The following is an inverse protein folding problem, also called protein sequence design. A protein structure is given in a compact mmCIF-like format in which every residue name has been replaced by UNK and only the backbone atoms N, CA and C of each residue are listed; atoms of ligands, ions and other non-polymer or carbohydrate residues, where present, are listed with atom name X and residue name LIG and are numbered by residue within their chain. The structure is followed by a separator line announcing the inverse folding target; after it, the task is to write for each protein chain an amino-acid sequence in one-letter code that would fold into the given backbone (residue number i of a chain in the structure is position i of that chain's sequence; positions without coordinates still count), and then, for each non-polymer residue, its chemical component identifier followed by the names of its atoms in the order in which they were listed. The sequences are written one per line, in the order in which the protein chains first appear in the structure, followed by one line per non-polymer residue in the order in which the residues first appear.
data_IF_673977310904
#
_entry.id   IF_673977310904
#
_cell.length_a   1.000
_cell.length_b   1.000
_cell.length_c   1.000
_cell.angle_alpha   90.00
_cell.angle_beta   90.00
_cell.angle_gamma   90.00
#
_symmetry.space_group_name_H-M   'P 1'
#
loop_
_entity.id
_entity.type
_entity.pdbx_description
1 polymer ?
#
# COMPACT_ATOMS: atom_id res chain seq x y z
N UNK A 1 -13.70 32.59 -69.13
CA UNK A 1 -13.52 32.18 -67.74
C UNK A 1 -13.73 31.11 -67.15
N UNK A 2 -12.76 29.91 -67.59
CA UNK A 2 -12.96 28.87 -66.85
C UNK A 2 -12.35 28.52 -65.83
N UNK A 3 -13.38 27.77 -64.45
CA UNK A 3 -12.17 28.21 -63.25
C UNK A 3 -11.46 27.01 -62.77
N UNK A 4 -9.93 27.14 -62.26
CA UNK A 4 -9.65 26.21 -62.24
C UNK A 4 -9.87 24.87 -61.22
N UNK A 5 -9.15 23.68 -61.38
CA UNK A 5 -9.56 22.40 -61.40
C UNK A 5 -8.65 22.46 -59.61
N UNK A 6 -9.07 22.37 -58.56
CA UNK A 6 -8.64 22.30 -57.57
C UNK A 6 -7.86 20.96 -57.31
N UNK A 7 -6.69 20.73 -57.12
CA UNK A 7 -5.98 19.24 -56.39
C UNK A 7 -6.36 18.47 -55.38
N UNK A 8 -7.04 17.76 -55.40
CA UNK A 8 -7.43 16.84 -54.20
C UNK A 8 -6.42 16.13 -53.63
N UNK A 9 -5.49 16.56 -52.78
CA UNK A 9 -4.47 15.80 -52.03
C UNK A 9 -4.75 15.43 -51.46
N UNK A 10 -4.95 13.76 -51.71
CA UNK A 10 -5.44 12.54 -50.57
C UNK A 10 -4.79 12.36 -49.34
N UNK A 11 -5.89 12.38 -48.61
CA UNK A 11 -5.54 12.40 -47.19
C UNK A 11 -4.83 10.84 -47.11
N UNK A 12 -3.60 10.30 -46.62
CA UNK A 12 -3.49 9.31 -46.65
C UNK A 12 -4.20 8.65 -45.78
N UNK A 13 -4.51 7.10 -45.75
CA UNK A 13 -5.28 6.91 -45.18
C UNK A 13 -3.72 5.89 -44.08
N UNK A 14 -3.95 6.83 -42.68
CA UNK A 14 -2.79 6.03 -41.85
C UNK A 14 -3.30 4.51 -41.58
N UNK A 15 -2.10 3.71 -42.13
CA UNK A 15 -2.48 2.33 -42.53
C UNK A 15 -3.08 1.48 -41.11
N UNK A 16 -4.65 1.58 -40.94
CA UNK A 16 -5.10 0.91 -40.02
C UNK A 16 -4.85 -0.47 -39.97
N UNK A 17 -4.14 -1.33 -40.29
CA UNK A 17 -3.63 -2.59 -40.47
C UNK A 17 -2.59 -2.45 -40.00
N UNK A 18 -1.43 -0.78 -39.70
CA UNK A 18 -0.59 -1.32 -39.45
C UNK A 18 -0.24 -0.45 -38.14
N UNK A 19 -1.57 -0.04 -37.66
CA UNK A 19 -1.81 0.10 -36.11
C UNK A 19 -2.48 -1.19 -35.46
N UNK A 20 -2.99 -1.98 -36.08
CA UNK A 20 -3.67 -2.81 -35.50
C UNK A 20 -2.57 -3.85 -35.69
N UNK A 21 -1.97 -4.20 -36.40
CA UNK A 21 -0.18 -4.79 -36.33
C UNK A 21 0.35 -4.90 -34.86
N UNK A 22 0.70 -3.11 -34.70
CA UNK A 22 1.41 -2.60 -33.48
C UNK A 22 0.72 -3.00 -32.45
N UNK A 23 -0.88 -2.36 -32.16
CA UNK A 23 -1.54 -2.71 -31.26
C UNK A 23 -1.57 -4.59 -30.62
N UNK A 24 -1.84 -5.68 -31.70
CA UNK A 24 -1.28 -6.96 -31.70
C UNK A 24 -0.19 -7.39 -30.83
N UNK A 25 1.12 -6.40 -31.26
CA UNK A 25 2.13 -6.89 -30.31
C UNK A 25 2.81 -6.02 -28.92
N UNK A 26 1.56 -5.72 -27.99
CA UNK A 26 1.54 -5.60 -27.04
C UNK A 26 1.13 -7.11 -26.52
N UNK A 27 2.34 -8.04 -26.65
CA UNK A 27 2.55 -9.14 -25.26
C UNK A 27 2.27 -8.94 -24.06
N UNK A 28 1.55 -9.37 -23.86
CA UNK A 28 0.87 -8.91 -22.09
C UNK A 28 1.92 -10.01 -20.92
N UNK A 29 2.80 -8.82 -21.29
CA UNK A 29 4.04 -9.38 -20.32
C UNK A 29 3.57 -9.49 -18.58
N UNK A 30 3.87 -10.59 -18.05
CA UNK A 30 3.29 -10.40 -16.40
C UNK A 30 4.14 -9.48 -16.40
N UNK A 31 5.48 -9.34 -16.35
CA UNK A 31 6.37 -8.23 -15.64
C UNK A 31 5.38 -6.91 -16.05
N UNK A 32 4.79 -6.58 -16.47
CA UNK A 32 4.53 -4.88 -16.67
C UNK A 32 2.87 -4.68 -15.52
N UNK A 33 2.82 -5.85 -15.41
CA UNK A 33 2.20 -5.84 -13.55
C UNK A 33 2.86 -6.01 -12.74
N UNK A 34 3.74 -6.18 -12.70
CA UNK A 34 4.74 -5.72 -11.37
C UNK A 34 4.64 -4.50 -10.76
N UNK A 35 4.53 -4.17 -9.96
CA UNK A 35 4.04 -3.08 -9.17
C UNK A 35 5.31 -2.76 -8.97
N UNK A 36 5.99 -1.96 -9.32
CA UNK A 36 6.96 -0.66 -8.90
C UNK A 36 7.42 -1.05 -7.07
N UNK A 37 8.86 -1.71 -7.27
CA UNK A 37 9.25 -2.39 -5.88
C UNK A 37 8.63 -1.58 -5.08
N UNK A 38 8.11 -2.44 -4.10
CA UNK A 38 8.27 -1.84 -2.52
C UNK A 38 9.46 -2.39 -2.05
N UNK A 39 9.48 -1.68 -0.69
CA UNK A 39 10.91 -2.37 0.41
C UNK A 39 10.78 -4.08 0.31
N UNK A 40 11.50 -4.66 -1.07
CA UNK A 40 12.10 -5.93 -0.80
C UNK A 40 12.90 -6.20 0.24
N UNK A 41 13.45 -6.01 1.03
CA UNK A 41 14.16 -6.11 1.83
C UNK A 41 13.62 -7.23 2.91
N UNK A 42 14.35 -7.92 3.42
CA UNK A 42 13.77 -8.93 4.33
C UNK A 42 13.73 -8.14 6.01
N UNK A 43 12.45 -8.28 6.75
CA UNK A 43 12.10 -8.34 7.51
C UNK A 43 13.27 -9.28 8.81
N UNK A 44 13.85 -9.27 9.89
CA UNK A 44 14.47 -10.37 10.57
C UNK A 44 14.07 -9.81 11.81
N UNK A 45 13.61 -8.45 11.81
CA UNK A 45 13.25 -8.17 13.79
C UNK A 45 12.25 -7.07 13.44
N UNK A 46 11.79 -7.14 14.95
CA UNK A 46 10.79 -5.86 15.06
C UNK A 46 11.33 -4.38 14.81
N UNK A 47 12.61 -4.06 14.99
CA UNK A 47 13.25 -2.89 14.71
C UNK A 47 13.70 -2.72 13.39
N UNK A 48 13.54 -3.65 12.95
CA UNK A 48 13.98 -3.09 11.10
C UNK A 48 12.25 -2.34 10.82
N UNK A 49 10.94 -3.30 11.14
CA UNK A 49 9.69 -2.48 11.59
C UNK A 49 9.33 -1.06 11.62
N UNK A 50 10.36 -0.55 12.71
CA UNK A 50 9.58 0.81 13.95
C UNK A 50 10.79 1.00 13.21
N UNK A 51 11.51 0.73 12.91
CA UNK A 51 12.22 1.92 11.96
C UNK A 51 12.13 3.19 10.75
N UNK A 52 10.44 2.20 10.04
CA UNK A 52 9.82 2.68 9.39
C UNK A 52 9.55 4.52 9.52
N UNK A 53 9.46 4.27 11.39
CA UNK A 53 8.60 5.96 11.79
C UNK A 53 9.66 7.06 11.98
N UNK A 54 11.04 6.06 12.26
CA UNK A 54 12.16 7.02 12.27
C UNK A 54 12.69 7.68 10.55
N UNK A 55 12.45 6.93 9.68
CA UNK A 55 12.58 7.25 8.38
C UNK A 55 11.17 8.02 7.69
N UNK A 56 10.19 8.03 7.94
CA UNK A 56 9.02 8.76 7.77
C UNK A 56 9.68 10.51 7.60
N UNK A 57 10.37 11.51 8.99
CA UNK A 57 10.46 12.43 8.28
C UNK A 57 11.61 12.53 9.15
N UNK A 58 12.97 12.94 8.03
CA UNK A 58 14.58 13.29 8.43
C UNK A 58 14.10 14.34 9.65
N UNK A 59 14.92 13.92 10.41
CA UNK A 59 15.57 15.14 11.95
C UNK A 59 15.75 16.34 11.09
N UNK A 60 16.13 16.63 9.77
CA UNK A 60 16.80 18.11 9.61
C UNK A 60 15.66 18.35 8.80
N UNK A 61 13.96 18.11 8.37
CA UNK A 61 13.30 18.15 7.71
C UNK A 61 12.57 18.37 8.76
N UNK A 62 12.47 18.52 10.25
CA UNK A 62 11.11 18.89 11.26
C UNK A 62 10.63 20.23 11.41
N UNK A 63 11.23 20.52 11.44
CA UNK A 63 10.85 21.94 11.68
C UNK A 63 10.28 22.61 10.49
N UNK A 64 10.57 21.83 9.44
CA UNK A 64 9.98 22.04 7.63
C UNK A 64 8.47 21.68 7.66
N UNK A 65 8.25 20.62 8.19
CA UNK A 65 7.38 19.84 8.37
C UNK A 65 6.22 20.10 9.26
N UNK A 66 6.91 20.77 10.16
CA UNK A 66 5.92 21.67 11.75
C UNK A 66 5.50 22.83 10.97
N UNK A 67 5.97 23.49 10.14
CA UNK A 67 5.62 24.72 9.63
C UNK A 67 4.59 24.24 8.43
N UNK A 68 4.49 23.58 7.37
CA UNK A 68 3.86 22.63 6.60
C UNK A 68 2.37 22.18 7.40
N UNK A 69 2.69 21.75 8.69
CA UNK A 69 1.70 21.25 9.63
C UNK A 69 0.78 22.06 10.17
N UNK A 70 1.58 23.10 10.83
CA UNK A 70 0.95 24.36 11.13
C UNK A 70 -0.11 25.51 10.10
N UNK A 71 0.22 25.14 8.80
CA UNK A 71 -0.65 25.82 8.29
C UNK A 71 -1.74 24.84 7.28
N UNK A 72 -1.46 23.56 7.52
CA UNK A 72 -2.49 23.12 7.37
C UNK A 72 -3.89 23.63 8.56
N UNK A 73 -3.49 23.50 9.46
CA UNK A 73 -3.70 23.82 11.07
C UNK A 73 -4.89 24.99 10.73
N UNK A 74 -3.73 26.00 10.50
CA UNK A 74 -4.72 27.19 10.75
C UNK A 74 -5.57 27.84 9.57
N UNK A 75 -5.50 26.71 8.30
CA UNK A 75 -6.39 26.91 7.05
C UNK A 75 -7.57 26.08 7.55
N UNK A 76 -7.48 25.19 7.87
CA UNK A 76 -8.51 24.08 9.02
C UNK A 76 -9.38 23.77 7.73
N UNK A 77 -9.22 23.16 6.77
CA UNK A 77 -10.19 22.46 6.00
C UNK A 77 -11.13 21.73 6.71
N UNK A 78 -12.29 21.81 6.37
CA UNK A 78 -13.57 20.65 6.72
C UNK A 78 -13.74 19.28 5.66
N UNK A 79 -13.76 20.04 4.61
CA UNK A 79 -13.71 18.94 3.65
C UNK A 79 -12.68 18.03 2.51
N UNK A 80 -12.88 16.89 1.80
CA UNK A 80 -11.88 16.63 1.15
C UNK A 80 -11.57 17.50 0.14
N UNK A 81 -11.98 18.34 -0.53
CA UNK A 81 -12.10 19.31 -1.62
C UNK A 81 -11.53 20.67 -1.31
N UNK A 82 -11.68 21.12 0.43
CA UNK A 82 -10.98 22.25 0.73
C UNK A 82 -9.51 21.86 0.77
N UNK A 83 -9.26 20.83 1.79
CA UNK A 83 -8.13 19.63 2.12
C UNK A 83 -7.03 19.97 0.45
N UNK A 84 -7.66 19.48 -0.88
CA UNK A 84 -6.96 19.35 -1.08
C UNK A 84 -6.36 20.77 -2.28
N UNK A 85 -7.02 21.61 -1.93
CA UNK A 85 -6.97 23.64 -2.27
C UNK A 85 -6.20 23.73 -1.51
N UNK A 86 -5.90 23.34 0.25
CA UNK A 86 -4.86 23.39 1.37
C UNK A 86 -3.59 23.14 0.41
N UNK A 87 -3.43 21.49 -0.24
CA UNK A 87 -2.50 20.91 -0.45
C UNK A 87 -1.59 21.82 -1.76
N UNK A 88 -2.58 22.48 -2.25
CA UNK A 88 -2.26 23.05 -3.48
C UNK A 88 -1.64 24.61 -3.39
N UNK A 89 -2.17 25.03 -2.01
CA UNK A 89 -1.61 26.46 -1.50
C UNK A 89 -0.18 26.18 -0.47
N UNK A 90 -0.14 24.77 0.15
CA UNK A 90 1.30 24.63 0.47
C UNK A 90 2.36 24.44 -0.47
N UNK A 91 1.59 23.73 -1.34
CA UNK A 91 2.90 23.66 -2.45
C UNK A 91 3.51 24.73 -3.32
N UNK A 92 2.87 25.71 -3.02
CA UNK A 92 2.82 27.19 -3.38
C UNK A 92 3.89 27.81 -3.15
N UNK A 93 3.55 27.35 -1.90
CA UNK A 93 4.71 28.02 -0.36
C UNK A 93 5.81 27.04 -0.32
N UNK A 94 5.58 26.02 0.27
CA UNK A 94 6.49 25.44 0.43
C UNK A 94 7.67 24.70 -0.42
N UNK A 95 7.03 24.72 -1.75
CA UNK A 95 7.41 23.84 -3.16
C UNK A 95 7.48 22.15 -3.06
N UNK A 96 7.51 21.94 -2.09
CA UNK A 96 6.63 20.59 -1.80
C UNK A 96 5.57 20.31 -1.47
N UNK A 97 4.86 18.93 -1.67
CA UNK A 97 4.00 18.12 -1.43
C UNK A 97 4.34 16.90 -0.55
N UNK A 98 4.06 17.15 0.98
CA UNK A 98 4.24 16.29 1.80
C UNK A 98 3.04 15.26 1.78
N UNK A 99 3.62 13.44 2.37
CA UNK A 99 2.55 12.49 2.00
C UNK A 99 1.60 12.77 3.34
N UNK A 100 0.42 12.81 2.69
CA UNK A 100 -0.87 12.25 3.86
C UNK A 100 -0.57 11.77 5.14
N UNK A 101 0.50 10.71 5.30
CA UNK A 101 0.77 10.22 6.37
C UNK A 101 2.04 10.95 6.95
N UNK A 102 2.94 11.63 6.72
CA UNK A 102 3.84 12.64 6.76
C UNK A 102 3.43 13.61 7.92
N UNK A 103 2.16 14.75 6.94
CA UNK A 103 1.00 15.42 7.78
C UNK A 103 0.77 15.09 8.87
N UNK A 104 -0.30 13.71 8.88
CA UNK A 104 -0.69 12.89 9.76
C UNK A 104 -0.27 12.80 11.27
N UNK A 105 0.74 12.42 11.15
CA UNK A 105 2.60 11.75 11.80
C UNK A 105 2.39 13.35 12.33
N UNK A 106 3.14 14.64 12.05
CA UNK A 106 3.47 15.43 12.69
C UNK A 106 2.28 16.29 13.07
N UNK A 107 1.33 16.37 12.91
CA UNK A 107 0.12 16.68 13.72
C UNK A 107 -0.30 15.99 14.84
N UNK A 108 -0.29 14.73 15.15
CA UNK A 108 -0.27 14.26 15.79
C UNK A 108 0.76 13.96 16.89
N UNK A 109 1.82 14.27 16.56
CA UNK A 109 2.97 14.79 17.55
C UNK A 109 2.73 16.27 18.30
N UNK A 110 2.47 16.96 17.66
CA UNK A 110 1.69 18.56 17.68
C UNK A 110 0.95 18.70 18.73
N UNK A 111 -0.02 17.84 18.76
CA UNK A 111 -1.31 17.69 19.43
C UNK A 111 -1.15 16.94 20.59
N UNK A 112 -0.17 16.03 20.58
CA UNK A 112 0.25 15.58 22.34
C UNK A 112 1.34 16.76 22.84
N UNK A 113 1.79 17.08 22.05
CA UNK A 113 2.93 18.83 22.73
C UNK A 113 1.77 20.09 23.53
N UNK A 114 0.75 19.68 22.47
CA UNK A 114 -0.03 20.88 22.93
C UNK A 114 0.05 22.05 22.13
N UNK A 115 0.50 22.09 21.18
CA UNK A 115 0.70 23.19 20.04
C UNK A 115 -0.52 23.34 18.84
N UNK A 116 -0.95 22.23 18.54
CA UNK A 116 -2.30 22.36 17.90
C UNK A 116 -3.38 21.95 18.64
N UNK A 117 -4.45 21.93 17.95
CA UNK A 117 -5.98 22.20 18.56
C UNK A 117 -6.12 20.22 18.02
N UNK A 118 -6.47 19.80 19.24
CA UNK A 118 -7.14 18.41 18.81
C UNK A 118 -8.64 18.38 18.31
N UNK A 119 -8.77 17.28 17.67
CA UNK A 119 -10.93 17.18 16.90
C UNK A 119 -10.64 17.73 15.91
N UNK A 120 -9.70 18.35 15.21
CA UNK A 120 -9.84 18.86 14.22
C UNK A 120 -10.15 17.68 12.97
N UNK A 121 -11.10 18.47 11.71
CA UNK A 121 -11.57 17.57 10.70
C UNK A 121 -10.34 17.18 9.76
N UNK A 122 -8.90 17.86 10.25
CA UNK A 122 -7.92 17.10 9.35
C UNK A 122 -7.47 15.89 9.50
N UNK A 123 -7.99 15.42 10.94
CA UNK A 123 -7.58 14.22 11.72
C UNK A 123 -7.94 13.28 11.22
N UNK A 124 -9.31 13.41 10.49
CA UNK A 124 -9.78 11.74 9.53
C UNK A 124 -9.36 12.61 8.27
N UNK A 125 -9.43 13.64 7.27
CA UNK A 125 -8.78 13.66 5.96
C UNK A 125 -7.61 12.83 5.67
N UNK A 126 -6.72 13.36 6.57
CA UNK A 126 -5.64 12.99 6.75
C UNK A 126 -5.16 11.44 6.01
N UNK A 127 -6.61 10.64 6.89
CA UNK A 127 -6.30 9.10 6.98
C UNK A 127 -6.52 8.71 5.40
N UNK A 128 -5.28 7.51 4.80
CA UNK A 128 -5.11 7.55 3.68
C UNK A 128 -6.13 6.14 3.38
N UNK A 129 -6.82 6.27 2.64
CA UNK A 129 -7.99 4.57 2.12
C UNK A 129 -9.05 4.61 3.81
N UNK A 130 -9.44 5.98 4.11
CA UNK A 130 -10.22 6.01 4.93
C UNK A 130 -11.45 4.93 5.60
N UNK A 131 -12.26 3.85 4.43
CA UNK A 131 -13.02 3.33 4.42
C UNK A 131 -12.20 1.49 4.70
N UNK A 132 -10.67 1.45 5.47
CA UNK A 132 -10.40 0.54 5.88
C UNK A 132 -10.58 0.13 7.46
N UNK A 133 -11.26 1.01 7.93
CA UNK A 133 -11.60 1.82 9.75
C UNK A 133 -12.90 2.04 9.35
N UNK A 134 -13.43 2.41 8.76
CA UNK A 134 -15.00 2.98 8.88
C UNK A 134 -15.63 2.04 10.04
N UNK A 135 -15.60 0.91 9.58
CA UNK A 135 -16.46 -0.13 10.60
C UNK A 135 -15.82 -0.57 11.58
N UNK A 136 -14.99 0.16 12.69
CA UNK A 136 -14.26 0.33 13.48
C UNK A 136 -13.39 -0.92 13.65
N UNK A 137 -13.39 -1.92 12.94
CA UNK A 137 -12.40 -3.33 12.96
C UNK A 137 -11.94 -2.90 11.21
N UNK A 138 -10.23 -3.19 11.98
CA UNK A 138 -9.10 -3.64 11.15
C UNK A 138 -8.70 -4.62 10.73
N UNK A 139 -9.00 -4.98 9.40
CA UNK A 139 -8.44 -6.25 9.06
C UNK A 139 -7.33 -6.72 9.36
N UNK A 140 -6.63 -7.67 9.38
CA UNK A 140 -4.85 -7.94 9.11
C UNK A 140 -4.58 -9.28 9.10
N UNK A 141 -4.48 -9.36 7.93
CA UNK A 141 -3.79 -10.64 7.60
C UNK A 141 -2.72 -11.38 7.59
N UNK A 142 -2.50 -12.39 8.07
CA UNK A 142 -1.19 -13.21 8.51
C UNK A 142 -1.71 -14.59 7.13
N UNK A 143 -0.13 -14.85 6.39
CA UNK A 143 0.07 -16.18 5.69
C UNK A 143 1.12 -16.76 6.08
N UNK A 144 0.51 -18.24 6.64
CA UNK A 144 1.35 -19.48 7.14
C UNK A 144 1.90 -19.74 6.33
N UNK A 145 3.40 -20.59 6.36
CA UNK A 145 4.30 -20.98 5.74
C UNK A 145 4.19 -21.94 4.56
N UNK A 146 4.43 -21.83 3.53
CA UNK A 146 4.60 -23.21 2.52
C UNK A 146 5.43 -24.27 3.05
N UNK A 147 6.12 -24.42 4.10
CA UNK A 147 7.36 -25.23 4.40
C UNK A 147 7.19 -24.96 6.24
N UNK A 148 5.61 -25.39 6.71
CA UNK A 148 5.34 -25.36 8.19
C UNK A 148 6.24 -26.82 8.62
N UNK A 149 7.19 -26.75 9.71
CA UNK A 149 8.60 -27.78 10.32
C UNK A 149 8.65 -28.64 9.34
N UNK A 150 9.34 -27.98 7.77
CA UNK A 150 10.00 -28.52 6.63
C UNK A 150 8.62 -29.72 6.12
N UNK A 151 7.29 -29.46 6.51
CA UNK A 151 6.59 -29.82 5.03
C UNK A 151 6.50 -29.53 4.27
N UNK A 152 6.75 -29.88 3.02
CA UNK A 152 6.67 -29.32 1.91
C UNK A 152 5.45 -28.90 1.60
N UNK A 153 4.27 -29.51 1.98
CA UNK A 153 3.22 -29.29 1.28
C UNK A 153 1.88 -28.91 1.97
N UNK A 154 1.32 -27.46 1.78
CA UNK A 154 0.64 -26.91 3.20
C UNK A 154 -0.86 -27.33 2.76
N UNK A 155 -1.48 -28.03 1.80
CA UNK A 155 -3.06 -28.58 1.36
C UNK A 155 -3.11 -30.28 1.16
N UNK A 156 -3.28 -30.64 1.81
CA UNK A 156 -3.11 -32.36 1.71
C UNK A 156 -4.52 -32.90 0.38
N UNK A 157 -5.11 -31.88 0.19
CA UNK A 157 -6.29 -32.39 -1.16
C UNK A 157 -5.56 -32.17 -2.56
N UNK A 158 -4.21 -31.35 -2.31
CA UNK A 158 -3.87 -30.95 -3.95
C UNK A 158 -4.47 -30.59 -5.09
N UNK A 159 -5.93 -30.09 -4.96
CA UNK A 159 -6.75 -29.16 -5.82
C UNK A 159 -6.07 -29.29 -7.21
N UNK A 160 -6.61 -29.56 -8.50
CA UNK A 160 -6.09 -29.24 -9.96
C UNK A 160 -5.66 -28.11 -10.38
N UNK A 161 -6.87 -27.41 -9.50
CA UNK A 161 -7.03 -25.91 -10.05
C UNK A 161 -6.66 -24.71 -8.92
N UNK A 162 -6.00 -25.07 -7.55
CA UNK A 162 -5.27 -24.20 -7.00
C UNK A 162 -4.46 -24.51 -6.99
N UNK A 163 -3.69 -22.97 -7.67
CA UNK A 163 -1.91 -22.61 -7.63
C UNK A 163 -1.16 -23.29 -6.72
N UNK A 164 -0.15 -23.48 -7.31
CA UNK A 164 0.61 -23.89 -6.85
C UNK A 164 2.30 -23.70 -6.39
N UNK A 165 2.78 -22.24 -6.43
CA UNK A 165 3.48 -21.79 -7.30
C UNK A 165 4.53 -21.73 -6.06
N UNK A 166 5.79 -22.29 -6.90
CA UNK A 166 7.39 -22.70 -5.68
C UNK A 166 7.64 -21.86 -4.45
N UNK A 167 7.32 -21.93 -3.44
CA UNK A 167 7.57 -21.53 -2.04
C UNK A 167 6.79 -20.62 -1.46
N UNK A 168 5.55 -20.74 -1.98
CA UNK A 168 4.35 -20.63 -1.63
C UNK A 168 3.44 -21.14 -1.05
N UNK A 169 2.84 -20.92 -0.05
CA UNK A 169 1.31 -21.84 0.18
C UNK A 169 0.46 -21.82 -1.16
N UNK A 170 -0.27 -23.28 -0.81
CA UNK A 170 -1.55 -23.95 -1.64
C UNK A 170 -2.45 -22.83 -2.16
N UNK A 171 -2.67 -22.41 -3.44
CA UNK A 171 -3.54 -21.77 -3.67
C UNK A 171 -3.40 -19.89 -3.55
N UNK A 172 -2.14 -19.80 -3.28
CA UNK A 172 -1.38 -18.06 -3.10
C UNK A 172 -0.46 -17.88 -4.20
N UNK A 173 -0.24 -16.80 -4.65
CA UNK A 173 0.58 -16.25 -5.67
C UNK A 173 1.99 -15.38 -5.20
N UNK A 174 3.05 -15.18 -5.31
CA UNK A 174 3.99 -14.60 -4.42
C UNK A 174 3.81 -12.82 -4.82
N UNK A 175 3.29 -12.66 -5.56
CA UNK A 175 2.91 -11.21 -5.65
C UNK A 175 1.96 -10.65 -5.39
N UNK A 176 0.79 -11.28 -4.81
CA UNK A 176 -0.09 -10.83 -3.73
C UNK A 176 0.22 -10.21 -2.40
N UNK A 177 -0.36 -8.70 -2.32
CA UNK A 177 0.09 -7.95 -0.96
C UNK A 177 0.34 -8.73 0.38
N UNK A 178 -0.56 -9.65 0.50
CA UNK A 178 -0.09 -10.28 1.93
C UNK A 178 0.70 -11.35 1.69
N UNK A 179 1.16 -11.77 0.64
CA UNK A 179 1.81 -12.69 0.52
C UNK A 179 3.21 -11.96 0.25
N UNK A 180 3.43 -11.33 -0.63
CA UNK A 180 4.25 -10.27 -0.45
C UNK A 180 5.55 -9.86 1.05
N UNK A 181 4.52 -9.59 2.04
CA UNK A 181 4.46 -9.38 3.23
C UNK A 181 5.26 -10.51 3.92
N UNK A 182 4.30 -11.72 3.91
CA UNK A 182 4.56 -12.43 4.26
C UNK A 182 6.18 -13.62 3.79
N UNK A 183 6.63 -13.37 2.78
CA UNK A 183 7.54 -13.53 1.76
C UNK A 183 8.78 -12.87 3.06
N UNK A 184 8.71 -11.54 2.98
CA UNK A 184 9.52 -10.20 3.52
C UNK A 184 10.02 -10.58 5.06
N UNK A 185 8.49 -11.34 6.23
CA UNK A 185 8.84 -11.49 7.15
C UNK A 185 9.30 -13.19 7.38
N UNK A 186 9.63 -13.58 6.19
CA UNK A 186 9.62 -15.07 6.52
C UNK A 186 8.56 -15.91 6.90
N UNK A 187 7.17 -15.64 6.56
CA UNK A 187 6.16 -16.16 6.83
C UNK A 187 5.79 -16.34 8.54
N UNK A 188 7.05 -15.70 9.47
CA UNK A 188 6.64 -14.96 10.87
C UNK A 188 5.46 -14.29 11.06
N UNK A 189 4.83 -15.14 12.08
CA UNK A 189 3.41 -14.13 12.60
C UNK A 189 3.13 -13.10 13.27
N UNK A 190 4.23 -12.97 13.76
CA UNK A 190 4.13 -11.86 14.82
C UNK A 190 5.22 -10.64 13.72
N UNK A 191 5.95 -10.97 12.66
CA UNK A 191 6.34 -9.81 12.66
C UNK A 191 5.42 -9.64 11.04
N UNK A 192 4.90 -10.37 10.52
CA UNK A 192 3.93 -10.36 9.84
C UNK A 192 2.54 -8.92 10.46
N UNK A 193 2.42 -9.64 11.17
CA UNK A 193 1.16 -8.72 12.44
C UNK A 193 1.50 -7.32 12.53
N UNK A 194 2.94 -7.10 12.92
CA UNK A 194 3.57 -5.85 13.67
C UNK A 194 3.58 -5.25 12.48
N UNK A 195 3.98 -5.37 11.26
CA UNK A 195 4.26 -4.93 10.09
C UNK A 195 3.20 -4.73 9.32
N UNK A 196 2.31 -5.13 8.92
CA UNK A 196 1.04 -4.95 9.07
C UNK A 196 0.02 -3.54 10.18
N UNK A 197 0.41 -3.60 11.44
CA UNK A 197 -0.56 -2.66 12.29
C UNK A 197 0.57 -1.65 11.82
N UNK A 198 1.67 -1.05 12.31
CA UNK A 198 3.04 -0.33 11.64
C UNK A 198 2.32 0.43 10.18
N UNK A 199 2.37 -0.38 9.15
CA UNK A 199 1.50 0.31 7.65
C UNK A 199 -0.14 0.84 7.72
N UNK A 200 -0.84 0.02 8.48
CA UNK A 200 -1.73 1.27 9.33
C UNK A 200 -1.77 1.97 10.20
N UNK A 201 -0.98 1.81 11.28
CA UNK A 201 -0.69 3.32 11.90
C UNK A 201 -0.47 4.07 11.25
N UNK A 202 0.77 4.23 10.32
CA UNK A 202 1.63 5.42 9.59
C UNK A 202 0.30 5.80 8.38
N UNK A 203 -0.38 5.14 8.00
CA UNK A 203 -1.48 5.24 7.04
C UNK A 203 -2.44 6.18 7.88
N UNK A 204 -2.81 6.47 9.29
CA UNK A 204 -3.40 7.23 10.13
C UNK A 204 -4.81 6.62 10.62
N UNK A 205 -4.52 5.17 10.47
CA UNK A 205 -5.80 4.27 11.05
C UNK A 205 -5.30 4.33 12.80
N UNK A 206 -6.95 4.25 13.37
CA UNK A 206 -6.38 3.64 14.75
C UNK A 206 -6.39 2.10 14.95
N UNK A 207 -5.07 1.79 14.93
CA UNK A 207 -4.75 0.48 15.77
C UNK A 207 -5.45 -0.02 17.31
N UNK A 208 -6.64 -0.33 16.70
CA UNK A 208 -7.12 -0.65 18.76
C UNK A 208 -8.45 -1.99 18.35
N UNK A 209 -8.61 -1.98 17.56
CA UNK A 209 -9.45 -3.44 16.89
C UNK A 209 -9.19 -4.15 16.27
N UNK A 210 -8.95 -5.42 16.00
CA UNK A 210 -8.14 -6.17 14.79
C UNK A 210 -9.14 -7.26 14.89
N UNK A 211 -9.54 -7.95 13.32
CA UNK A 211 -9.82 -8.54 13.22
C UNK A 211 -8.82 -9.45 12.45
N UNK A 212 -8.34 -10.45 13.08
CA UNK A 212 -7.14 -11.21 12.53
C UNK A 212 -7.74 -12.13 11.61
N UNK A 213 -7.13 -12.65 10.26
CA UNK A 213 -7.14 -13.38 9.32
C UNK A 213 -6.30 -14.30 9.03
N UNK A 214 -5.93 -15.42 9.16
CA UNK A 214 -4.98 -16.47 9.33
C UNK A 214 -5.26 -17.04 7.59
N UNK A 215 -4.10 -16.75 6.91
CA UNK A 215 -4.50 -17.02 5.38
C UNK A 215 -3.46 -18.62 5.31
N UNK A 216 -3.47 -18.87 3.54
CA UNK A 216 -2.21 -19.84 3.28
C UNK A 216 -3.00 -21.24 2.71
N UNK A 217 -2.55 -22.17 2.79
CA UNK A 217 -2.83 -23.52 2.24
C UNK A 217 -4.18 -24.11 3.40
N UNK A 218 -4.48 -25.53 3.37
CA UNK A 218 -5.62 -25.85 4.24
C UNK A 218 -5.19 -25.93 6.01
N UNK A 219 -5.41 -25.31 6.42
CA UNK A 219 -5.31 -24.93 8.38
C UNK A 219 -5.37 -26.53 8.84
N UNK A 220 -6.18 -27.39 8.45
CA UNK A 220 -6.21 -28.43 9.33
C UNK A 220 -5.34 -29.28 8.56
N UNK A 221 -4.89 -29.48 7.43
CA UNK A 221 -3.73 -30.34 7.04
C UNK A 221 -1.80 -29.59 7.70
N UNK A 222 -1.86 -28.85 8.57
CA UNK A 222 -0.85 -28.03 9.08
C UNK A 222 -0.71 -29.35 10.22
N UNK A 223 1.11 -28.90 10.40
CA UNK A 223 0.89 -29.86 11.86
C UNK A 223 0.42 -29.18 13.00
N UNK A 224 -0.33 -30.09 14.02
CA UNK A 224 -0.85 -29.55 15.03
C UNK A 224 -0.30 -28.38 16.08
N UNK A 225 1.38 -28.69 16.47
CA UNK A 225 2.27 -27.93 16.87
C UNK A 225 2.72 -26.65 16.00
N UNK A 226 2.22 -26.42 14.78
CA UNK A 226 2.58 -25.10 14.25
C UNK A 226 1.67 -24.52 14.35
N UNK A 227 0.34 -25.30 14.48
CA UNK A 227 -0.78 -24.23 14.08
C UNK A 227 -0.74 -23.81 15.76
N UNK A 228 -0.15 -24.27 16.65
CA UNK A 228 -0.60 -23.77 18.26
C UNK A 228 0.89 -23.05 18.00
N UNK A 229 1.88 -23.14 17.63
CA UNK A 229 3.04 -22.04 18.19
C UNK A 229 2.80 -20.35 17.01
N UNK A 230 1.58 -20.62 15.89
CA UNK A 230 1.28 -19.86 15.10
C UNK A 230 0.36 -18.50 15.51
N UNK A 231 -0.56 -19.45 16.12
CA UNK A 231 -1.75 -18.67 16.92
C UNK A 231 -1.27 -17.71 18.35
#
# INVERSE_FOLDING_TARGET
MEAPQQDDGGFDAMDTEALAREAKKRENDPNTYKRSGGRNEPVNCLEDIYKQWDELIPADEWDRYEAMTMFVVEWNPQTPRALEKCLIALRRQYKTLPKKSQLKFVYNVLVKRGTAPPQLAIDTLLVKKAGKSQSGVLVVTVVTSPYPHGQKFSCQWNCYYCPNEPDQPRSYLHDEPSVLRANRNRFDPVLQFCDRCVTLALNGHPVDKIELLVLGGTWASYPVSYQEEYV
#
